data_IF_217349418632
#
_entry.id   IF_217349418632
#
_cell.length_a   1.000
_cell.length_b   1.000
_cell.length_c   1.000
_cell.angle_alpha   90.00
_cell.angle_beta   90.00
_cell.angle_gamma   90.00
#
_symmetry.space_group_name_H-M   'P 1'
#
loop_
_entity.id
_entity.type
_entity.pdbx_description
1 polymer ?
#
# COMPACT_ATOMS: atom_id res chain seq x y z
N UNK A 1 3.74 9.70 19.23
CA UNK A 1 3.92 8.04 19.29
C UNK A 1 4.14 8.53 17.08
N UNK A 2 5.37 8.24 16.39
CA UNK A 2 5.41 8.24 15.36
C UNK A 2 5.43 6.56 14.71
N UNK A 3 4.21 6.12 14.47
CA UNK A 3 4.37 5.12 13.68
C UNK A 3 4.54 5.00 12.42
N UNK A 4 5.92 4.37 12.30
CA UNK A 4 6.62 4.30 11.09
C UNK A 4 7.11 2.78 11.17
N UNK A 5 6.34 1.19 12.16
CA UNK A 5 6.65 0.00 12.18
C UNK A 5 5.12 -0.75 12.49
N UNK A 6 4.72 -1.62 12.30
CA UNK A 6 3.49 -2.18 12.45
C UNK A 6 3.51 -2.46 13.92
N UNK A 7 4.59 -2.61 14.44
CA UNK A 7 4.98 -3.08 15.86
C UNK A 7 4.51 -1.69 16.66
N UNK A 8 4.81 -0.51 16.11
CA UNK A 8 4.69 0.69 16.95
C UNK A 8 3.05 0.94 16.32
N UNK A 9 2.78 0.44 15.77
CA UNK A 9 1.25 0.29 14.99
C UNK A 9 0.15 -0.30 16.58
N UNK A 10 0.81 -1.51 16.26
CA UNK A 10 -0.05 -2.54 17.90
C UNK A 10 0.27 -2.03 19.36
N UNK A 11 1.39 -1.55 19.33
CA UNK A 11 1.97 -0.84 20.87
C UNK A 11 0.91 0.58 21.21
N UNK A 12 1.13 1.21 20.27
CA UNK A 12 -0.04 2.63 20.40
C UNK A 12 -1.36 1.93 20.37
N UNK A 13 -2.02 1.45 19.29
CA UNK A 13 -3.54 1.09 19.45
C UNK A 13 -3.55 0.06 20.72
N UNK A 14 -2.75 -1.03 21.19
CA UNK A 14 -3.29 -1.91 22.17
C UNK A 14 -3.06 -1.29 23.63
N UNK A 15 -2.32 -0.29 23.56
CA UNK A 15 -2.45 0.91 24.98
C UNK A 15 -3.46 1.94 24.87
N UNK A 16 -4.32 1.82 24.18
CA UNK A 16 -5.66 2.68 23.88
C UNK A 16 -6.62 2.17 24.12
N UNK A 17 -6.56 1.21 23.38
CA UNK A 17 -7.34 0.06 23.13
C UNK A 17 -7.97 -1.24 24.19
N UNK A 18 -6.93 -1.06 25.27
CA UNK A 18 -6.74 -2.14 26.56
C UNK A 18 -7.93 -1.94 27.06
N UNK A 19 -8.23 -0.27 27.83
CA UNK A 19 -9.11 -0.33 28.54
C UNK A 19 -10.54 -0.41 27.96
N UNK A 20 -10.82 -1.38 26.93
CA UNK A 20 -11.96 -1.66 26.07
C UNK A 20 -11.68 -3.27 26.33
N UNK A 21 -11.07 -3.65 27.25
CA UNK A 21 -10.95 -5.39 27.30
C UNK A 21 -10.45 -5.83 26.50
N UNK A 22 -10.11 -4.95 24.88
CA UNK A 22 -9.36 -5.89 23.88
C UNK A 22 -7.95 -4.73 23.41
N UNK A 23 -6.48 -5.59 24.47
CA UNK A 23 -5.23 -4.86 24.52
C UNK A 23 -4.67 -5.48 23.53
N UNK A 24 -3.10 -5.17 23.48
CA UNK A 24 -1.73 -5.39 22.54
C UNK A 24 -1.99 -6.71 22.30
N UNK A 25 -2.36 -7.98 23.49
CA UNK A 25 -1.96 -9.07 22.87
C UNK A 25 -3.66 -9.56 21.61
N UNK A 26 -4.61 -8.94 21.44
CA UNK A 26 -5.58 -9.40 20.63
C UNK A 26 -5.18 -8.85 19.62
N UNK A 27 -4.58 -7.36 19.56
CA UNK A 27 -4.11 -7.00 17.68
C UNK A 27 -3.28 -7.33 17.18
N UNK A 28 -1.71 -7.86 18.71
CA UNK A 28 -0.78 -8.29 17.64
C UNK A 28 -1.54 -9.56 17.58
N UNK A 29 -1.99 -10.61 18.15
CA UNK A 29 -2.48 -11.99 17.67
C UNK A 29 -3.88 -11.47 16.43
N UNK A 30 -4.09 -10.50 15.84
CA UNK A 30 -4.83 -10.38 14.48
C UNK A 30 -4.05 -10.14 13.48
N UNK A 31 -3.21 -8.95 13.62
CA UNK A 31 -2.32 -8.68 12.79
C UNK A 31 -0.86 -9.84 12.17
N UNK A 32 -0.94 -10.60 12.71
CA UNK A 32 0.36 -11.71 12.99
C UNK A 32 -0.62 -13.09 12.02
N UNK A 33 -1.49 -12.69 12.19
CA UNK A 33 -2.49 -13.69 11.48
C UNK A 33 -2.46 -13.56 10.04
N UNK A 34 -2.45 -12.16 9.36
CA UNK A 34 -3.05 -11.57 8.07
C UNK A 34 -1.71 -11.26 7.74
N UNK A 35 -0.58 -10.44 8.52
CA UNK A 35 0.42 -9.82 8.21
C UNK A 35 1.66 -10.58 6.86
N UNK A 36 1.83 -11.72 7.27
CA UNK A 36 2.80 -12.39 6.32
C UNK A 36 2.34 -12.81 4.90
N UNK A 37 0.81 -12.68 4.60
CA UNK A 37 0.28 -12.69 3.54
C UNK A 37 0.31 -11.95 2.30
N UNK A 38 0.75 -10.36 3.26
CA UNK A 38 0.87 -9.17 2.61
C UNK A 38 2.22 -8.76 2.58
N UNK A 39 2.93 -9.07 3.26
CA UNK A 39 4.42 -8.24 3.80
C UNK A 39 5.64 -8.48 2.48
N UNK A 40 4.90 -9.26 1.74
CA UNK A 40 5.61 -8.93 0.40
C UNK A 40 5.38 -7.90 -0.78
N UNK A 41 4.12 -7.29 -0.62
CA UNK A 41 3.71 -6.43 -1.44
C UNK A 41 3.74 -5.07 -0.40
N UNK A 42 4.28 -4.54 0.37
CA UNK A 42 4.11 -3.33 0.63
C UNK A 42 5.27 -3.05 1.84
N UNK A 43 6.15 -2.17 2.06
CA UNK A 43 6.87 -1.66 2.76
C UNK A 43 6.34 -1.79 4.51
N UNK A 44 7.34 -1.87 5.44
CA UNK A 44 7.23 -1.87 6.98
C UNK A 44 6.52 -0.60 7.07
N UNK A 45 6.65 0.20 6.67
CA UNK A 45 6.09 1.55 6.55
C UNK A 45 4.54 1.82 6.46
N UNK A 46 4.59 1.74 5.05
CA UNK A 46 2.78 1.35 3.60
C UNK A 46 2.05 0.52 5.35
N UNK A 47 3.08 -0.69 5.80
CA UNK A 47 2.13 -1.92 6.65
C UNK A 47 1.35 -1.22 8.02
N UNK A 48 2.58 -0.53 8.42
CA UNK A 48 2.39 0.43 9.67
C UNK A 48 0.98 1.51 9.37
N UNK A 49 0.90 1.72 8.27
CA UNK A 49 0.06 3.03 8.15
C UNK A 49 -1.52 2.21 8.06
N UNK A 50 -1.64 1.29 7.16
CA UNK A 50 -2.50 0.19 6.37
C UNK A 50 -3.02 -0.60 8.02
N UNK A 51 -2.10 -1.03 8.98
CA UNK A 51 -2.59 -1.56 10.11
C UNK A 51 -3.15 -0.67 11.46
N UNK A 52 -2.46 0.52 10.91
CA UNK A 52 -3.59 1.75 12.01
C UNK A 52 -4.76 2.44 11.47
N UNK A 53 -4.68 2.62 10.32
CA UNK A 53 -5.65 2.72 9.04
C UNK A 53 -7.12 1.20 9.71
N UNK A 54 -7.07 0.34 9.06
CA UNK A 54 -7.48 -0.86 10.01
C UNK A 54 -7.95 -1.01 11.57
N UNK A 55 -7.32 -1.05 12.27
CA UNK A 55 -7.59 -0.52 13.73
C UNK A 55 -8.20 0.56 13.89
N UNK A 56 -8.49 1.60 13.55
CA UNK A 56 -8.97 2.85 13.54
C UNK A 56 -10.53 2.40 13.02
N UNK A 57 -10.90 2.57 11.82
CA UNK A 57 -11.78 2.30 10.90
C UNK A 57 -12.96 0.84 11.42
N UNK A 58 -11.85 0.02 12.12
CA UNK A 58 -12.96 -0.83 12.64
C UNK A 58 -13.10 -0.75 14.30
N UNK A 59 -13.80 0.51 14.38
CA UNK A 59 -14.25 1.46 15.52
C UNK A 59 -15.61 0.43 16.11
N UNK A 60 -16.14 0.03 15.81
CA UNK A 60 -16.93 -1.18 15.66
C UNK A 60 -16.43 -3.09 15.71
N UNK A 61 -15.21 -2.84 16.83
CA UNK A 61 -14.98 -4.07 17.10
C UNK A 61 -14.67 -6.00 16.73
N UNK A 62 -15.73 -5.96 16.19
CA UNK A 62 -16.56 -7.15 15.45
C UNK A 62 -15.75 -8.17 15.12
N UNK A 63 -14.99 -7.35 13.73
CA UNK A 63 -14.74 -7.75 12.49
C UNK A 63 -12.68 -7.41 12.21
N UNK A 64 -12.55 -6.93 13.14
CA UNK A 64 -11.04 -6.15 12.49
C UNK A 64 -10.00 -6.92 11.94
N UNK A 65 -9.86 -8.45 12.35
CA UNK A 65 -9.10 -9.52 11.07
C UNK A 65 -9.79 -9.39 9.84
N UNK A 66 -11.02 -9.36 9.47
CA UNK A 66 -11.81 -9.23 8.21
C UNK A 66 -11.55 -7.85 7.36
N UNK A 67 -11.64 -7.10 7.90
CA UNK A 67 -11.59 -5.44 7.92
C UNK A 67 -10.29 -5.26 7.31
N UNK A 68 -8.82 -5.93 7.84
CA UNK A 68 -7.64 -5.41 7.40
C UNK A 68 -7.24 -6.41 6.36
N UNK A 69 -8.08 -7.40 6.49
CA UNK A 69 -7.94 -8.40 5.08
C UNK A 69 -8.58 -7.29 3.99
N UNK A 70 -9.84 -6.72 4.09
CA UNK A 70 -10.13 -6.48 2.93
C UNK A 70 -9.31 -4.93 2.25
N UNK A 71 -8.98 -4.56 3.69
CA UNK A 71 -8.26 -3.36 3.28
C UNK A 71 -6.66 -3.33 2.56
N UNK A 72 -6.13 -4.62 3.09
CA UNK A 72 -4.79 -5.26 2.66
C UNK A 72 -5.01 -5.46 1.03
N UNK A 73 -6.21 -5.99 0.61
CA UNK A 73 -6.39 -6.60 -0.69
C UNK A 73 -6.61 -5.22 -1.67
N UNK A 74 -7.60 -4.57 -1.14
CA UNK A 74 -7.97 -3.20 -1.79
C UNK A 74 -6.32 -1.83 -2.61
N UNK A 75 -5.79 -2.08 -1.19
CA UNK A 75 -4.51 -1.04 -1.39
C UNK A 75 -3.26 -1.91 -2.18
N UNK A 76 -3.59 -3.45 -2.38
CA UNK A 76 -3.06 -4.41 -3.16
C UNK A 76 -3.26 -4.07 -4.53
N UNK A 77 -4.95 -4.33 -5.30
CA UNK A 77 -5.99 -4.09 -6.12
C UNK A 77 -5.03 -2.73 -6.60
N UNK A 78 -4.80 -1.41 -5.70
CA UNK A 78 -4.51 -0.39 -6.31
C UNK A 78 -3.42 0.23 -6.51
N UNK A 79 -2.11 -0.90 -6.11
CA UNK A 79 -0.79 -0.52 -6.35
C UNK A 79 -0.68 -1.39 -7.55
N UNK A 80 -1.07 -2.48 -7.72
CA UNK A 80 -1.30 -3.11 -9.45
C UNK A 80 -1.58 -2.38 -10.25
N UNK A 81 -3.20 -1.72 -9.95
CA UNK A 81 -3.43 -0.91 -10.93
C UNK A 81 -2.73 0.56 -11.56
N UNK A 82 -1.93 1.21 -10.22
CA UNK A 82 -1.17 2.17 -10.47
C UNK A 82 0.17 1.72 -11.35
N UNK A 83 0.54 0.83 -10.88
CA UNK A 83 1.78 0.48 -11.84
C UNK A 83 1.80 0.01 -13.04
N UNK A 84 0.37 -0.73 -13.74
CA UNK A 84 -0.24 -0.67 -14.74
C UNK A 84 -0.11 0.46 -15.52
N UNK A 85 -0.65 1.30 -14.58
CA UNK A 85 -0.40 2.79 -15.24
C UNK A 85 0.14 3.59 -15.83
N UNK A 86 1.02 3.21 -14.57
CA UNK A 86 3.04 4.03 -15.10
C UNK A 86 3.21 3.34 -16.33
N UNK A 87 3.39 2.03 -16.52
CA UNK A 87 3.77 1.26 -17.66
C UNK A 87 2.85 1.80 -18.93
N UNK A 88 2.01 1.96 -18.95
CA UNK A 88 1.17 2.35 -19.45
C UNK A 88 1.61 4.09 -20.17
N UNK A 89 1.89 4.83 -19.52
CA UNK A 89 2.36 6.30 -19.86
C UNK A 89 3.63 6.12 -20.23
N UNK A 90 4.61 5.33 -20.01
CA UNK A 90 5.82 5.47 -20.04
C UNK A 90 6.14 4.76 -21.93
N UNK A 91 5.04 3.68 -22.09
CA UNK A 91 4.76 3.36 -23.16
C UNK A 91 4.77 4.42 -24.38
N UNK A 92 3.70 5.34 -23.56
CA UNK A 92 2.98 5.98 -24.50
C UNK A 92 4.37 7.09 -24.83
N UNK A 93 5.00 7.81 -23.93
CA UNK A 93 6.21 8.31 -24.08
C UNK A 93 7.22 8.00 -24.76
N UNK A 94 7.09 7.19 -25.15
CA UNK A 94 8.73 6.30 -25.54
C UNK A 94 7.87 6.09 -27.50
N UNK A 95 6.92 5.82 -27.45
CA UNK A 95 6.13 5.67 -29.08
C UNK A 95 6.42 7.13 -29.35
N UNK A 96 5.62 8.03 -28.24
CA UNK A 96 6.07 9.86 -28.85
C UNK A 96 7.01 10.09 -29.38
N UNK A 97 8.09 9.68 -28.87
CA UNK A 97 9.50 9.81 -28.96
C UNK A 97 10.00 9.63 -30.41
N UNK A 98 9.65 8.37 -30.82
CA UNK A 98 10.28 7.73 -31.78
C UNK A 98 9.30 8.33 -32.65
N UNK A 99 7.89 8.47 -33.18
CA UNK A 99 7.11 9.06 -33.92
C UNK A 99 8.18 10.55 -34.32
N UNK A 100 8.30 11.29 -33.29
CA UNK A 100 9.54 12.91 -33.23
C UNK A 100 10.93 12.34 -33.81
N UNK A 101 11.25 11.51 -33.85
CA UNK A 101 12.49 11.29 -34.16
C UNK A 101 12.50 10.70 -35.65
N UNK A 102 11.28 10.10 -35.89
CA UNK A 102 10.93 9.84 -37.69
C UNK A 102 10.65 10.83 -37.88
N UNK A 103 9.91 11.34 -37.71
CA UNK A 103 9.92 13.11 -38.44
C UNK A 103 10.46 13.80 -38.36
N UNK A 104 11.28 14.08 -37.44
CA UNK A 104 12.62 14.85 -37.45
C UNK A 104 14.01 14.39 -38.62
N UNK A 105 13.72 13.14 -38.47
CA UNK A 105 14.67 12.24 -39.81
C UNK A 105 14.42 12.46 -41.32
N UNK A 106 12.99 12.43 -41.72
CA UNK A 106 12.20 12.62 -43.01
C UNK A 106 12.60 14.28 -42.92
N UNK A 107 12.68 15.00 -42.12
CA UNK A 107 12.83 16.47 -42.38
C UNK A 107 14.15 16.61 -42.63
N UNK A 108 15.21 16.06 -42.39
CA UNK A 108 16.68 16.33 -42.54
C UNK A 108 17.38 17.10 -41.36
N UNK A 109 16.67 17.33 -40.13
CA UNK A 109 17.37 17.74 -39.28
C UNK A 109 18.00 17.24 -38.44
N UNK A 110 17.97 16.09 -38.11
CA UNK A 110 18.94 15.03 -37.47
C UNK A 110 20.10 14.66 -38.93
N UNK A 111 21.27 15.79 -39.41
CA UNK A 111 22.01 15.06 -39.91
C UNK A 111 23.14 14.15 -39.08
N UNK A 112 23.54 13.27 -39.56
CA UNK A 112 24.16 12.14 -38.91
C UNK A 112 25.85 12.61 -38.86
#
# INVERSE_FOLDING_TARGET
MNIKTVENAIKFHGEKFARFGKGEAYIRSCVNRILPVYEDYFTEEELSKIVSTAIVNTAGWLYFPNNLVDILEKEKEQKIEDELLRQQIQKRKLNEQALKFVQDFREGKNRI
#
